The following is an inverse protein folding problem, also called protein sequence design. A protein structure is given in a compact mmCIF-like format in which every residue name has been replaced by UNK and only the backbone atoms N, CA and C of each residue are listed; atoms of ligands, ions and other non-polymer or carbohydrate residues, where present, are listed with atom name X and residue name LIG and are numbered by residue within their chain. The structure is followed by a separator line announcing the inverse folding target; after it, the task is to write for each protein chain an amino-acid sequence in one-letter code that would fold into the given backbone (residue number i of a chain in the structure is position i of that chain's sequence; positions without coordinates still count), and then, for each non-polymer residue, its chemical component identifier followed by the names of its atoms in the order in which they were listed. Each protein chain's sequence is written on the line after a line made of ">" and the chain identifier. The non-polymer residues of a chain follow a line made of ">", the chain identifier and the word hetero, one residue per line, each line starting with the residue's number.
data_IF_139315332602
#
_entry.id   IF_139315332602
#
_cell.length_a   1.000
_cell.length_b   1.000
_cell.length_c   1.000
_cell.angle_alpha   90.00
_cell.angle_beta   90.00
_cell.angle_gamma   90.00
#
_symmetry.space_group_name_H-M   'P 1'
#
loop_
_entity.id
_entity.type
_entity.pdbx_description
1 polymer ?
#
# COMPACT_ATOMS: atom_id res chain seq x y z
N UNK A 1 48.47 -8.46 14.32
CA UNK A 1 47.14 -8.07 14.15
C UNK A 1 46.60 -7.52 13.02
N UNK A 2 46.31 -8.33 12.13
CA UNK A 2 45.52 -8.25 10.73
C UNK A 2 44.13 -8.97 10.88
N UNK A 3 44.02 -10.03 10.98
CA UNK A 3 43.19 -11.38 11.12
C UNK A 3 41.43 -10.44 11.44
N UNK A 4 41.26 -9.37 13.01
CA UNK A 4 40.34 -9.14 13.27
C UNK A 4 39.35 -7.69 12.34
N UNK A 5 40.18 -7.37 11.78
CA UNK A 5 39.76 -6.40 11.03
C UNK A 5 38.92 -6.59 10.00
N UNK A 6 38.93 -8.26 8.85
CA UNK A 6 38.57 -8.25 7.80
C UNK A 6 36.99 -8.80 8.06
N UNK A 7 36.85 -9.31 9.45
CA UNK A 7 35.10 -9.95 9.58
C UNK A 7 34.55 -8.37 9.75
N UNK A 8 35.03 -7.45 10.32
CA UNK A 8 33.95 -6.15 10.31
C UNK A 8 33.50 -5.29 8.94
N UNK A 9 34.58 -5.81 8.00
CA UNK A 9 33.59 -5.25 6.41
C UNK A 9 33.34 -6.15 6.12
N UNK A 10 33.02 -7.55 6.30
CA UNK A 10 31.74 -8.52 6.04
C UNK A 10 30.79 -8.81 6.47
N UNK A 11 30.71 -7.93 7.85
CA UNK A 11 29.61 -7.67 8.45
C UNK A 11 28.46 -6.33 7.83
N UNK A 12 29.66 -5.21 7.46
CA UNK A 12 28.82 -4.11 7.16
C UNK A 12 28.27 -4.25 5.64
N UNK A 13 28.49 -5.48 4.41
CA UNK A 13 28.23 -5.21 3.42
C UNK A 13 27.01 -5.94 3.80
N UNK A 14 26.42 -6.76 4.34
CA UNK A 14 25.42 -7.53 4.86
C UNK A 14 23.94 -7.11 4.91
N UNK A 15 24.41 -5.15 5.23
CA UNK A 15 23.23 -4.17 6.13
C UNK A 15 23.06 -3.34 4.59
N UNK A 16 23.53 -3.73 2.85
CA UNK A 16 23.36 -3.13 2.13
C UNK A 16 22.61 -3.40 1.71
N UNK A 17 21.26 -3.94 1.44
CA UNK A 17 20.15 -3.47 0.22
C UNK A 17 18.83 -4.63 0.52
N UNK A 18 18.07 -3.66 1.14
CA UNK A 18 16.93 -3.89 0.76
C UNK A 18 16.32 -2.62 0.02
N UNK A 19 17.12 -2.26 -1.18
CA UNK A 19 17.15 -1.23 -1.87
C UNK A 19 15.21 -1.57 -2.13
N UNK A 20 14.62 -0.50 -2.35
CA UNK A 20 13.33 -0.29 -3.32
C UNK A 20 14.19 -0.25 -4.43
N UNK A 21 13.91 -1.48 -5.25
CA UNK A 21 13.91 -2.05 -6.56
C UNK A 21 12.75 -0.97 -7.48
N UNK A 22 14.00 0.07 -7.83
CA UNK A 22 13.14 1.25 -8.63
C UNK A 22 12.93 0.46 -10.06
N UNK A 23 12.24 -1.13 -10.23
CA UNK A 23 11.66 -1.38 -11.40
C UNK A 23 11.27 -0.33 -12.72
N UNK A 24 11.63 0.61 -13.30
CA UNK A 24 11.20 1.29 -14.47
C UNK A 24 10.34 0.16 -15.58
N UNK A 25 8.62 0.27 -14.58
CA UNK A 25 8.25 -0.67 -15.58
C UNK A 25 7.85 0.30 -16.83
N UNK A 26 8.45 -0.12 -18.26
CA UNK A 26 9.20 0.10 -19.16
C UNK A 26 8.14 0.62 -20.30
N UNK A 27 6.58 0.35 -19.82
CA UNK A 27 5.46 0.68 -20.48
C UNK A 27 4.17 1.41 -20.13
N UNK A 28 4.20 2.21 -18.71
CA UNK A 28 3.18 2.57 -18.44
C UNK A 28 2.71 4.14 -19.03
N UNK A 29 3.25 4.45 -20.18
CA UNK A 29 2.79 6.06 -20.20
C UNK A 29 1.99 6.44 -20.57
N UNK A 30 0.72 5.78 -20.20
CA UNK A 30 -0.81 6.02 -20.54
C UNK A 30 -1.34 5.43 -19.95
N UNK A 31 -1.04 3.73 -18.70
CA UNK A 31 -2.08 2.50 -18.74
C UNK A 31 -2.39 3.02 -17.48
N UNK A 32 -3.14 3.28 -16.04
CA UNK A 32 -3.91 3.54 -14.76
C UNK A 32 -3.33 2.94 -14.05
N UNK A 33 -3.01 1.08 -14.61
CA UNK A 33 -3.18 0.19 -13.67
C UNK A 33 -2.09 -0.90 -14.39
N UNK A 34 -1.16 -1.52 -14.25
CA UNK A 34 -0.33 -2.80 -14.72
C UNK A 34 -1.64 -3.71 -14.50
N UNK A 35 -1.85 -4.14 -15.32
CA UNK A 35 -2.60 -5.53 -16.16
C UNK A 35 -2.42 -6.61 -16.17
N UNK A 36 -0.72 -6.71 -16.34
CA UNK A 36 0.08 -7.74 -15.90
C UNK A 36 0.12 -8.91 -14.65
N UNK A 37 -0.56 -9.77 -14.02
CA UNK A 37 -0.84 -10.64 -13.24
C UNK A 37 0.84 -11.07 -13.03
N UNK A 38 1.64 -10.87 -13.96
CA UNK A 38 2.96 -11.61 -13.94
C UNK A 38 3.98 -11.24 -12.47
N UNK A 39 3.36 -9.60 -12.14
CA UNK A 39 4.25 -9.23 -11.38
C UNK A 39 3.82 -9.63 -9.87
N UNK A 40 2.78 -9.43 -10.07
CA UNK A 40 1.75 -10.27 -8.31
C UNK A 40 2.33 -11.56 -8.16
N UNK A 41 2.21 -12.44 -8.85
CA UNK A 41 2.71 -13.79 -9.02
C UNK A 41 4.46 -13.74 -8.62
N UNK A 42 5.20 -12.90 -8.61
CA UNK A 42 6.34 -12.36 -8.27
C UNK A 42 6.47 -12.38 -6.92
N UNK A 43 5.61 -11.96 -6.57
CA UNK A 43 5.39 -11.53 -4.66
C UNK A 43 4.55 -12.27 -4.06
N UNK A 44 3.75 -13.29 -4.37
CA UNK A 44 3.01 -14.37 -3.83
C UNK A 44 3.89 -15.19 -3.48
N UNK A 45 5.15 -15.53 -4.42
CA UNK A 45 6.26 -16.53 -3.64
C UNK A 45 7.22 -16.32 -2.97
N UNK A 46 7.16 -15.00 -3.02
CA UNK A 46 8.34 -13.78 -1.83
C UNK A 46 7.92 -13.55 -0.94
N UNK A 47 7.10 -13.26 -1.16
CA UNK A 47 6.05 -12.58 0.32
C UNK A 47 4.82 -13.21 1.08
N UNK A 48 4.66 -13.29 2.27
CA UNK A 48 3.74 -13.91 3.44
C UNK A 48 2.50 -13.59 2.89
N UNK A 49 1.77 -13.41 1.46
CA UNK A 49 0.40 -12.91 1.40
C UNK A 49 -0.95 -13.27 1.93
N UNK A 50 -1.27 -12.26 2.97
CA UNK A 50 -2.63 -12.69 3.34
C UNK A 50 -2.91 -11.54 4.27
N UNK A 51 -4.17 -11.67 4.55
CA UNK A 51 -4.82 -10.91 5.84
C UNK A 51 -5.13 -10.59 7.23
N UNK A 52 -5.35 -9.82 7.54
CA UNK A 52 -4.94 -9.75 9.13
C UNK A 52 -6.86 -10.80 8.90
N UNK A 53 -7.15 -11.16 9.97
CA UNK A 53 -8.29 -12.51 10.09
C UNK A 53 -10.05 -11.08 10.18
N UNK A 54 -9.01 -10.02 10.79
CA UNK A 54 -10.78 -8.97 10.82
C UNK A 54 -10.65 -7.96 9.63
N UNK A 55 -10.18 -8.43 8.61
CA UNK A 55 -10.74 -7.63 7.48
C UNK A 55 -11.90 -8.16 6.77
N UNK A 56 -12.82 -6.86 6.62
CA UNK A 56 -14.12 -7.55 5.49
C UNK A 56 -13.66 -7.13 4.77
N UNK A 57 -14.16 -7.73 3.84
CA UNK A 57 -14.05 -8.54 2.61
C UNK A 57 -15.22 -7.68 1.82
N UNK A 58 -16.53 -7.73 2.20
CA UNK A 58 -17.42 -7.14 1.73
C UNK A 58 -17.31 -5.40 1.78
N UNK A 59 -17.06 -5.00 2.66
CA UNK A 59 -16.86 -3.71 2.91
C UNK A 59 -16.29 -2.70 2.22
N UNK A 60 -15.83 -1.73 1.73
CA UNK A 60 -14.73 -0.30 1.91
C UNK A 60 -14.60 0.29 3.28
N UNK A 61 -13.00 0.26 3.01
CA UNK A 61 -12.46 1.33 3.97
C UNK A 61 -12.08 2.89 3.54
N UNK A 62 -13.26 3.53 3.81
CA UNK A 62 -13.43 4.86 2.96
C UNK A 62 -12.46 6.17 4.11
N UNK A 63 -11.41 6.84 3.26
CA UNK A 63 -10.75 7.77 4.07
C UNK A 63 -11.38 8.50 4.84
N UNK A 64 -11.14 8.86 5.78
CA UNK A 64 -12.03 9.79 6.92
C UNK A 64 -10.92 10.81 7.45
N UNK A 65 -9.59 10.80 7.39
CA UNK A 65 -8.55 12.48 8.23
C UNK A 65 -7.12 11.36 8.13
N UNK A 66 -6.11 12.22 8.46
CA UNK A 66 -5.02 12.13 8.63
C UNK A 66 -4.42 12.44 9.96
N UNK A 67 -3.43 11.44 10.54
CA UNK A 67 -3.27 12.25 12.33
C UNK A 67 -1.84 11.81 11.71
N UNK A 68 -1.20 13.26 12.25
CA UNK A 68 0.71 13.53 12.98
C UNK A 68 0.41 12.84 14.19
N UNK A 69 1.33 11.96 14.52
CA UNK A 69 1.17 11.37 15.76
C UNK A 69 2.13 12.49 16.61
N UNK A 70 3.14 12.92 15.90
CA UNK A 70 3.86 13.70 16.53
C UNK A 70 3.59 14.99 17.10
N UNK A 71 2.96 15.50 16.55
CA UNK A 71 2.52 17.04 16.60
C UNK A 71 0.90 16.89 17.10
N UNK A 72 0.21 16.18 17.17
CA UNK A 72 -1.23 15.83 17.85
C UNK A 72 -2.51 16.24 16.79
N UNK A 73 -1.97 16.40 16.00
CA UNK A 73 -2.83 17.13 14.61
C UNK A 73 -3.43 15.93 13.88
N UNK A 74 -4.68 16.97 13.76
CA UNK A 74 -5.72 15.86 13.05
C UNK A 74 -5.89 16.88 11.76
N UNK A 75 -5.63 15.97 10.54
CA UNK A 75 -6.27 16.84 9.14
C UNK A 75 -7.04 16.62 8.50
N UNK A 76 -7.80 17.03 8.10
CA UNK A 76 -8.75 16.78 7.25
C UNK A 76 -8.58 17.57 5.87
N UNK A 77 -7.68 16.90 5.09
CA UNK A 77 -7.17 17.78 4.04
C UNK A 77 -7.69 17.06 2.40
N UNK A 78 -8.39 16.31 2.19
CA UNK A 78 -8.62 15.62 1.01
C UNK A 78 -10.09 16.12 0.69
N UNK A 79 -10.58 17.37 0.68
CA UNK A 79 -11.86 17.99 0.19
C UNK A 79 -12.50 17.72 -0.93
N UNK A 80 -11.58 17.15 -2.22
CA UNK A 80 -11.79 16.60 -3.65
C UNK A 80 -11.41 15.55 -4.32
N UNK A 81 -10.79 15.03 -3.55
CA UNK A 81 -10.01 13.56 -3.51
C UNK A 81 -10.83 12.38 -2.84
N UNK A 82 -11.60 11.74 -2.71
CA UNK A 82 -12.22 10.72 -1.61
C UNK A 82 -10.79 9.78 -2.13
N UNK A 83 -10.74 8.98 -1.50
CA UNK A 83 -10.08 7.33 -1.59
C UNK A 83 -10.54 6.44 -0.36
N UNK A 84 -10.69 5.23 -1.39
CA UNK A 84 -10.96 4.21 -0.36
C UNK A 84 -10.24 2.96 -0.61
N UNK A 85 -10.19 1.81 0.48
CA UNK A 85 -9.28 0.68 0.64
C UNK A 85 -10.64 -0.46 0.16
N UNK A 86 -10.02 -1.16 -0.79
CA UNK A 86 -11.35 -2.16 -0.68
C UNK A 86 -9.92 -3.62 -1.01
N UNK A 87 -10.68 -4.38 -0.15
CA UNK A 87 -9.88 -5.85 -0.11
C UNK A 87 -10.21 -7.09 -0.56
N UNK A 88 -9.73 -8.14 -1.21
CA UNK A 88 -10.36 -9.05 -1.74
C UNK A 88 -9.39 -10.33 -0.69
N UNK A 89 -10.39 -11.83 -1.28
CA UNK A 89 -9.18 -12.77 -0.95
C UNK A 89 -7.54 -12.86 -1.31
N UNK A 90 -6.76 -13.71 -0.68
CA UNK A 90 -5.28 -14.28 -1.09
C UNK A 90 -4.70 -12.57 -0.75
N UNK A 91 -4.87 -12.09 0.16
CA UNK A 91 -4.28 -10.81 0.38
C UNK A 91 -3.92 -9.48 -0.71
N UNK A 92 -5.33 -9.75 -1.74
CA UNK A 92 -5.40 -8.35 -3.09
C UNK A 92 -5.60 -7.33 -2.36
N UNK A 93 -5.24 -5.97 -2.88
CA UNK A 93 -6.12 -4.62 -1.97
C UNK A 93 -6.41 -4.13 -3.57
N UNK A 94 -6.94 -3.22 -3.81
CA UNK A 94 -7.20 -1.75 -4.12
C UNK A 94 -7.52 -0.89 -3.88
N UNK A 95 -6.51 0.67 -4.01
CA UNK A 95 -6.45 1.79 -3.14
C UNK A 95 -7.36 2.45 -4.67
N UNK A 96 -8.44 2.69 -4.33
CA UNK A 96 -9.38 3.88 -5.44
C UNK A 96 -9.51 5.07 -5.03
N UNK A 97 -9.43 5.95 -6.13
CA UNK A 97 -9.66 7.51 -6.15
C UNK A 97 -10.62 7.80 -6.79
N UNK A 98 -11.87 8.06 -5.90
CA UNK A 98 -13.17 8.29 -6.88
C UNK A 98 -13.83 9.83 -6.44
N UNK A 99 -14.53 9.85 -7.06
CA UNK A 99 -15.91 11.20 -7.12
C UNK A 99 -17.23 10.79 -6.73
N UNK A 100 -18.20 11.17 -5.70
CA UNK A 100 -19.14 10.06 -5.69
C UNK A 100 -20.49 10.62 -6.16
N UNK A 101 -20.31 11.31 -6.88
CA UNK A 101 -21.07 11.57 -8.14
C UNK A 101 -21.17 11.08 -9.11
N UNK A 102 -19.77 9.89 -9.29
CA UNK A 102 -19.63 9.19 -10.70
C UNK A 102 -20.07 7.57 -10.14
N UNK A 103 -21.32 7.02 -11.04
CA UNK A 103 -21.71 5.43 -10.64
C UNK A 103 -20.53 4.15 -10.60
N UNK A 104 -19.22 4.38 -11.11
CA UNK A 104 -18.35 3.81 -11.54
C UNK A 104 -17.29 3.77 -11.05
N UNK A 105 -16.80 4.40 -9.93
CA UNK A 105 -16.28 4.57 -9.16
C UNK A 105 -14.92 3.74 -8.14
N UNK A 106 -15.55 2.05 -8.50
CA UNK A 106 -14.93 0.70 -8.22
C UNK A 106 -14.66 -0.06 -8.54
N UNK A 107 -14.64 0.28 -10.25
CA UNK A 107 -14.32 -0.57 -11.23
C UNK A 107 -12.84 -1.01 -11.27
N UNK A 108 -12.68 -2.20 -10.35
CA UNK A 108 -11.36 -2.76 -10.45
C UNK A 108 -10.12 -2.57 -11.65
N UNK A 109 -11.00 -2.69 -12.28
CA UNK A 109 -10.33 -2.96 -14.22
C UNK A 109 -10.15 -1.52 -14.80
N UNK A 110 -10.70 -0.53 -14.19
CA UNK A 110 -10.49 0.99 -14.74
C UNK A 110 -10.13 1.71 -14.07
N UNK A 111 -9.87 1.67 -12.75
CA UNK A 111 -9.64 2.74 -11.59
C UNK A 111 -8.73 1.73 -10.21
N UNK A 112 -8.10 2.78 -9.85
CA UNK A 112 -7.47 2.16 -8.64
C UNK A 112 -6.27 1.67 -8.79
N UNK A 113 -5.26 2.00 -7.42
CA UNK A 113 -3.92 1.27 -7.52
C UNK A 113 -4.56 0.17 -6.85
N UNK A 114 -3.59 -1.45 -7.79
CA UNK A 114 -3.35 -2.63 -7.49
C UNK A 114 -2.44 -2.53 -6.45
N UNK A 115 -2.51 -3.37 -5.47
CA UNK A 115 -1.18 -4.20 -4.79
C UNK A 115 -2.03 -5.44 -4.02
N UNK A 116 -1.01 -5.51 -3.07
CA UNK A 116 -1.04 -6.78 -2.10
C UNK A 116 -0.78 -6.38 -0.20
N UNK A 117 -1.47 -6.99 0.41
CA UNK A 117 -1.11 -7.22 1.90
C UNK A 117 -0.54 -8.52 1.68
N UNK A 118 0.54 -8.40 2.77
CA UNK A 118 1.32 -9.34 3.28
C UNK A 118 1.74 -9.05 4.85
N UNK A 119 2.21 -10.62 5.45
CA UNK A 119 2.87 -10.32 6.84
C UNK A 119 3.86 -10.27 6.40
N UNK A 120 4.77 -9.33 7.65
CA UNK A 120 5.88 -9.38 7.57
C UNK A 120 6.27 -9.47 9.36
N UNK A 121 7.18 -10.57 9.96
CA UNK A 121 6.99 -10.63 11.09
C UNK A 121 5.62 -10.82 11.69
N UNK A 122 5.44 -10.24 12.84
CA UNK A 122 3.95 -9.83 13.33
C UNK A 122 3.16 -8.54 12.68
N UNK A 123 3.61 -7.93 11.93
CA UNK A 123 2.77 -6.71 11.26
C UNK A 123 2.33 -6.62 9.86
N UNK A 124 1.30 -6.59 9.77
CA UNK A 124 0.95 -6.43 8.26
C UNK A 124 1.33 -5.13 7.31
N UNK A 125 1.70 -5.45 6.42
CA UNK A 125 2.14 -4.55 5.18
C UNK A 125 1.27 -4.18 3.65
N UNK A 126 1.43 -3.05 2.82
CA UNK A 126 0.45 -3.33 1.94
C UNK A 126 1.97 -3.12 1.04
N UNK A 127 1.67 -3.54 -0.45
CA UNK A 127 2.70 -3.19 -1.20
C UNK A 127 1.66 -2.74 -2.37
N UNK A 128 2.26 -1.72 -3.31
CA UNK A 128 1.34 -1.03 -4.48
C UNK A 128 2.27 -0.65 -5.56
N UNK A 129 2.16 -0.89 -6.44
CA UNK A 129 2.69 -0.27 -8.06
C UNK A 129 1.56 1.22 -8.05
N UNK A 130 2.57 2.26 -7.43
CA UNK A 130 2.08 3.75 -7.76
C UNK A 130 2.86 4.91 -8.66
N UNK A 131 2.54 6.18 -8.60
CA UNK A 131 3.29 6.77 -9.27
C UNK A 131 4.03 7.14 -7.91
N UNK A 132 5.62 7.55 -8.22
CA UNK A 132 6.52 7.98 -6.72
C UNK A 132 7.10 9.04 -7.02
N UNK A 133 6.66 9.75 -8.57
CA UNK A 133 7.30 11.06 -9.11
C UNK A 133 5.87 11.74 -9.52
N UNK A 134 6.13 12.86 -9.72
CA UNK A 134 5.43 14.15 -10.20
C UNK A 134 4.94 13.64 -11.63
N UNK A 135 5.99 13.58 -12.32
CA UNK A 135 6.25 13.01 -13.68
C UNK A 135 6.04 11.59 -13.88
N UNK A 136 4.91 10.73 -12.91
CA UNK A 136 4.55 10.19 -13.08
C UNK A 136 5.05 8.53 -13.41
N UNK A 137 6.55 8.63 -12.54
CA UNK A 137 7.02 7.36 -12.98
C UNK A 137 6.45 6.33 -11.70
N UNK A 138 6.14 5.39 -12.22
CA UNK A 138 5.82 4.00 -11.29
C UNK A 138 6.64 3.63 -10.20
N UNK A 139 6.19 2.92 -9.39
CA UNK A 139 7.35 2.09 -8.28
C UNK A 139 6.61 1.42 -7.14
N UNK A 140 7.43 0.65 -6.72
CA UNK A 140 6.93 0.23 -5.28
C UNK A 140 6.49 0.97 -4.30
N UNK A 141 6.00 0.85 -3.44
CA UNK A 141 5.32 1.74 -2.04
C UNK A 141 5.00 0.85 -1.18
N UNK A 142 5.48 0.85 -0.22
CA UNK A 142 5.19 0.05 0.90
C UNK A 142 4.83 0.99 1.86
N UNK A 143 3.51 0.74 2.84
CA UNK A 143 2.92 1.15 3.72
C UNK A 143 3.07 -0.13 4.97
N UNK A 144 2.80 0.13 6.18
CA UNK A 144 2.60 0.14 7.17
C UNK A 144 0.70 -0.09 7.43
N UNK A 145 0.33 -1.25 7.46
CA UNK A 145 -1.06 -1.27 7.68
C UNK A 145 -1.11 -1.69 9.47
N UNK A 146 -2.52 -1.23 9.96
CA UNK A 146 -2.82 -1.97 11.28
C UNK A 146 -4.54 -1.48 10.90
N UNK A 147 -5.02 -2.82 11.80
CA UNK A 147 -6.32 -2.64 12.17
C UNK A 147 -6.92 -2.85 13.44
N UNK A 148 -7.52 -1.81 14.01
CA UNK A 148 -8.32 -1.13 15.00
C UNK A 148 -10.04 -1.16 15.32
N UNK A 149 -10.47 -2.26 15.45
CA UNK A 149 -11.71 -2.62 14.83
C UNK A 149 -12.17 -2.62 13.64
N UNK A 150 -12.73 -1.72 13.52
CA UNK A 150 -13.48 -1.07 11.89
C UNK A 150 -13.14 0.16 11.45
N UNK A 151 -11.78 0.23 12.14
CA UNK A 151 -10.51 1.55 11.85
C UNK A 151 -9.52 0.73 10.84
N UNK A 152 -8.82 1.49 9.47
CA UNK A 152 -7.86 0.81 9.24
C UNK A 152 -6.45 2.40 9.55
N UNK A 153 -5.68 1.79 9.71
CA UNK A 153 -4.78 2.56 9.65
C UNK A 153 -3.80 2.52 8.31
N UNK A 154 -3.20 3.25 7.84
CA UNK A 154 -2.34 3.65 7.15
C UNK A 154 -1.39 4.72 6.83
N UNK A 155 0.11 4.02 6.86
CA UNK A 155 1.68 4.49 7.28
C UNK A 155 2.24 4.55 6.25
N UNK A 156 3.07 5.37 5.32
CA UNK A 156 3.55 5.70 4.28
C UNK A 156 5.09 4.93 4.64
N UNK A 157 5.79 4.10 4.54
CA UNK A 157 6.90 3.55 4.93
C UNK A 157 8.06 4.20 3.45
N UNK A 158 8.38 5.72 4.48
CA UNK A 158 9.65 6.55 4.12
C UNK A 158 11.14 5.80 4.37
N UNK A 159 11.80 5.30 3.90
CA UNK A 159 13.34 5.21 4.08
C UNK A 159 14.09 6.04 4.88
N UNK A 160 13.70 7.36 4.60
CA UNK A 160 14.74 8.19 5.03
C UNK A 160 13.52 9.28 6.34
N UNK A 161 12.43 9.13 6.28
CA UNK A 161 11.34 9.03 7.44
C UNK A 161 12.02 8.60 8.98
N UNK A 162 12.38 9.37 9.98
CA UNK A 162 12.40 8.75 11.27
C UNK A 162 10.65 8.40 11.44
N UNK A 163 10.19 7.04 12.86
CA UNK A 163 9.28 6.48 13.01
C UNK A 163 8.24 7.99 13.33
N UNK A 164 8.86 8.87 13.81
CA UNK A 164 8.39 10.23 14.29
C UNK A 164 7.83 11.27 13.49
N UNK A 165 8.14 10.98 12.17
CA UNK A 165 7.42 11.44 10.59
C UNK A 165 6.49 10.69 9.92
N UNK A 166 6.08 9.78 10.72
CA UNK A 166 5.11 8.83 9.68
C UNK A 166 3.76 9.72 9.86
N UNK A 167 3.53 10.31 8.91
CA UNK A 167 1.66 10.58 8.64
C UNK A 167 1.09 9.16 8.79
N UNK A 168 -0.07 9.23 9.32
CA UNK A 168 -0.84 8.03 9.29
C UNK A 168 -2.19 8.67 8.90
N UNK A 169 -2.62 7.93 7.58
CA UNK A 169 -4.20 7.87 6.96
C UNK A 169 -5.02 6.68 7.81
N UNK A 170 -6.22 7.48 8.34
CA UNK A 170 -7.09 6.89 8.87
C UNK A 170 -8.40 6.62 7.96
N UNK A 171 -8.55 5.10 8.03
CA UNK A 171 -10.13 5.06 7.04
C UNK A 171 -11.05 4.04 8.01
N UNK A 172 -11.76 4.59 7.78
CA UNK A 172 -13.26 4.11 8.71
C UNK A 172 -13.99 3.16 7.25
N UNK A 173 -14.65 1.89 8.21
CA UNK A 173 -15.20 0.85 7.46
C UNK A 173 -16.89 1.27 7.10
N UNK A 174 -17.20 1.56 5.75
CA UNK A 174 -18.03 1.53 5.31
C UNK A 174 -18.72 0.46 4.52
N UNK A 175 -20.25 0.11 4.77
CA UNK A 175 -21.13 -1.14 3.90
C UNK A 175 -21.04 -0.51 2.67
N UNK A 176 -21.26 -1.44 1.52
CA UNK A 176 -21.35 -1.07 -0.20
C UNK A 176 -22.92 -1.60 -0.39
N UNK A 177 -23.21 -0.51 -0.77
CA UNK A 177 -24.87 -0.74 -1.51
C UNK A 177 -24.80 -1.14 -2.34
N UNK A 178 -23.60 -1.66 -2.91
CA UNK A 178 -23.64 -2.29 -4.42
C UNK A 178 -22.06 -3.04 -4.42
N UNK A 179 -22.28 -4.13 -4.74
CA UNK A 179 -20.84 -5.25 -4.99
C UNK A 179 -19.92 -4.38 -5.94
N UNK A 180 -18.64 -5.06 -5.79
CA UNK A 180 -17.51 -4.28 -6.73
C UNK A 180 -17.49 -5.39 -7.46
N UNK A 181 -17.61 -5.02 -8.56
CA UNK A 181 -16.84 -6.19 -9.60
C UNK A 181 -15.55 -6.47 -9.01
N UNK A 182 -15.23 -8.18 -8.83
CA UNK A 182 -14.34 -8.83 -8.30
C UNK A 182 -13.23 -9.10 -9.66
N UNK A 183 -12.15 -8.81 -9.89
CA UNK A 183 -11.40 -9.37 -10.29
C UNK A 183 -10.44 -11.21 -10.45
N UNK A 184 -10.76 -11.72 -11.48
CA UNK A 184 -9.80 -12.91 -11.69
C UNK A 184 -8.19 -12.13 -11.19
N UNK A 185 -7.82 -12.09 -10.28
CA UNK A 185 -5.99 -11.99 -10.14
C UNK A 185 -5.42 -13.08 -10.46
#
# INVERSE_FOLDING_TARGET
>A
MVSRFIYFSIIFSLLSCNSIELRKLSNLSSVKVPKDNSFYKEYDEKLNVQLPSNIDLTSLYEYAYQIDYKNKKFFNTRKNNKSAFKFYKKGRVNLFYYDENKKNNFDSNKYGYRGICYKEKNNFKLLFIAPITENRKYGVQNYKMEMKGDTLLISLIKKHLTEDQIFTDVYIKKDMDSPVNQIDW
#
